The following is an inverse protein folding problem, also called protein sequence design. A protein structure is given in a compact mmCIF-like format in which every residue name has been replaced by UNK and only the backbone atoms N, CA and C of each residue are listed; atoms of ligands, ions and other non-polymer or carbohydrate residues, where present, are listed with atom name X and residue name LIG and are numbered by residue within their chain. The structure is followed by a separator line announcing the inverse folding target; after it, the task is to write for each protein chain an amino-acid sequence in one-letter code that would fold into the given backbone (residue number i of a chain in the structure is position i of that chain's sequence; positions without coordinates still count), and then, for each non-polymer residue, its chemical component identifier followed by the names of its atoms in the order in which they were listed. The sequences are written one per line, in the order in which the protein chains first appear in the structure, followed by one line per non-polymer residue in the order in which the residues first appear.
data_IF_175828559192
#
_entry.id   IF_175828559192
#
_cell.length_a   1.000
_cell.length_b   1.000
_cell.length_c   1.000
_cell.angle_alpha   90.00
_cell.angle_beta   90.00
_cell.angle_gamma   90.00
#
_symmetry.space_group_name_H-M   'P 1'
#
loop_
_entity.id
_entity.type
_entity.pdbx_description
1 polymer ?
#
# COMPACT_ATOMS: atom_id res chain seq x y z
N UNK A 1 -25.71 13.11 -30.42
CA UNK A 1 -25.55 13.50 -28.79
C UNK A 1 -24.88 13.07 -27.68
N UNK A 2 -23.47 13.02 -27.80
CA UNK A 2 -22.95 12.54 -26.19
C UNK A 2 -23.16 11.26 -25.68
N UNK A 3 -22.40 9.99 -25.97
CA UNK A 3 -21.60 9.56 -25.28
C UNK A 3 -20.95 10.44 -23.86
N UNK A 4 -20.99 9.78 -22.62
CA UNK A 4 -19.67 10.02 -21.69
C UNK A 4 -19.58 8.41 -21.30
N UNK A 5 -17.65 8.99 -20.95
CA UNK A 5 -17.44 7.90 -21.02
C UNK A 5 -17.36 7.43 -19.46
N UNK A 6 -17.48 5.97 -19.02
CA UNK A 6 -17.14 5.70 -17.26
C UNK A 6 -15.81 5.10 -17.86
N UNK A 7 -14.20 4.81 -17.22
CA UNK A 7 -13.06 4.17 -17.32
C UNK A 7 -13.30 2.75 -16.26
N UNK A 8 -13.17 1.44 -17.09
CA UNK A 8 -12.93 0.40 -16.31
C UNK A 8 -11.18 0.51 -15.68
N UNK A 9 -11.61 0.07 -14.78
CA UNK A 9 -10.51 -0.83 -13.72
C UNK A 9 -11.55 -2.15 -13.34
N UNK A 10 -11.30 -3.17 -14.16
CA UNK A 10 -11.30 -4.66 -13.47
C UNK A 10 -9.71 -4.64 -13.43
N UNK A 11 -9.33 -5.27 -12.01
CA UNK A 11 -8.48 -5.93 -11.90
C UNK A 11 -8.63 -7.23 -11.99
N UNK A 12 -8.67 -8.06 -13.24
CA UNK A 12 -8.37 -9.40 -13.14
C UNK A 12 -7.35 -10.01 -11.47
N UNK A 13 -7.60 -10.35 -10.56
CA UNK A 13 -6.87 -10.84 -9.52
C UNK A 13 -6.69 -12.18 -10.05
N UNK A 14 -6.01 -13.15 -10.86
CA UNK A 14 -6.06 -14.54 -10.95
C UNK A 14 -5.59 -15.07 -9.48
N UNK A 15 -6.94 -15.16 -8.69
CA UNK A 15 -6.66 -15.97 -7.44
C UNK A 15 -6.22 -17.82 -7.69
N UNK A 16 -5.69 -18.09 -7.62
CA UNK A 16 -4.92 -19.32 -7.89
C UNK A 16 -6.14 -20.22 -6.61
N UNK A 17 -6.96 -20.95 -6.95
CA UNK A 17 -8.56 -21.44 -6.48
C UNK A 17 -8.47 -22.66 -5.42
N UNK A 18 -7.58 -21.97 -4.58
CA UNK A 18 -7.85 -22.67 -2.92
C UNK A 18 -9.03 -22.74 -3.28
N UNK A 19 -9.96 -24.01 -3.22
CA UNK A 19 -11.27 -23.72 -2.69
C UNK A 19 -11.43 -24.32 -1.49
N UNK A 20 -11.32 -22.67 -0.33
CA UNK A 20 -12.06 -22.74 0.80
C UNK A 20 -13.69 -23.41 0.83
N UNK A 21 -13.57 -24.21 1.33
CA UNK A 21 -15.01 -24.41 1.66
C UNK A 21 -15.83 -23.58 2.64
N UNK A 22 -16.33 -23.16 1.98
CA UNK A 22 -17.21 -22.18 2.86
C UNK A 22 -18.36 -23.34 3.39
N UNK A 23 -18.94 -23.38 4.71
CA UNK A 23 -20.00 -24.10 5.15
C UNK A 23 -20.94 -24.18 4.03
N UNK A 24 -22.01 -25.06 3.53
CA UNK A 24 -23.04 -24.72 3.04
C UNK A 24 -24.48 -23.57 3.81
N UNK A 25 -24.70 -22.48 2.92
CA UNK A 25 -25.17 -21.69 3.59
C UNK A 25 -26.94 -22.78 4.21
N UNK A 26 -27.25 -22.54 4.80
CA UNK A 26 -28.97 -22.68 5.31
C UNK A 26 -29.40 -21.91 4.23
N UNK A 27 -30.70 -22.54 4.09
CA UNK A 27 -32.21 -21.56 2.58
C UNK A 27 -32.29 -20.54 3.61
N UNK A 28 -31.78 -20.19 5.06
CA UNK A 28 -32.22 -19.12 5.82
C UNK A 28 -31.17 -17.98 5.56
N UNK A 29 -29.81 -18.38 5.61
CA UNK A 29 -28.66 -18.02 5.41
C UNK A 29 -28.61 -16.90 4.01
N UNK A 30 -28.97 -17.77 2.63
CA UNK A 30 -28.82 -17.50 1.25
C UNK A 30 -29.88 -16.41 0.88
N UNK A 31 -31.17 -16.89 1.69
CA UNK A 31 -32.17 -15.84 1.65
C UNK A 31 -31.93 -14.58 2.24
N UNK A 32 -31.48 -14.49 3.48
CA UNK A 32 -30.84 -13.38 3.98
C UNK A 32 -29.51 -12.52 2.85
N UNK A 33 -29.10 -13.43 2.51
CA UNK A 33 -27.73 -12.69 1.57
C UNK A 33 -28.91 -12.10 0.48
N UNK A 34 -29.71 -12.77 -0.17
CA UNK A 34 -30.67 -12.15 -1.66
C UNK A 34 -31.23 -10.79 -1.22
N UNK A 35 -31.54 -10.60 -0.02
CA UNK A 35 -32.15 -9.75 0.73
C UNK A 35 -31.31 -8.51 0.88
N UNK A 36 -30.16 -8.42 1.44
CA UNK A 36 -28.95 -7.90 1.34
C UNK A 36 -28.71 -7.41 0.12
N UNK A 37 -28.15 -8.42 -1.11
CA UNK A 37 -27.70 -8.04 -2.58
C UNK A 37 -28.92 -6.80 -2.88
N UNK A 38 -30.47 -7.51 -2.39
CA UNK A 38 -31.47 -6.18 -2.89
C UNK A 38 -31.62 -4.89 -1.84
N UNK A 39 -30.55 -4.75 -0.98
CA UNK A 39 -30.42 -3.48 -0.46
C UNK A 39 -31.84 -3.52 0.45
N UNK A 40 -32.65 -4.71 0.81
CA UNK A 40 -33.38 -4.98 1.50
C UNK A 40 -33.36 -5.42 3.01
N UNK A 41 -32.80 -3.88 3.59
CA UNK A 41 -31.54 -4.43 4.89
C UNK A 41 -32.81 -4.63 5.87
N UNK A 42 -33.94 -4.42 6.19
CA UNK A 42 -34.89 -4.82 7.24
C UNK A 42 -35.45 -6.21 6.88
N UNK A 43 -35.50 -6.72 5.54
CA UNK A 43 -36.45 -8.07 5.93
C UNK A 43 -34.87 -8.95 6.06
N UNK A 44 -34.00 -8.58 5.76
CA UNK A 44 -32.91 -9.52 6.03
C UNK A 44 -32.02 -9.73 7.43
N UNK A 45 -32.27 -8.38 8.00
CA UNK A 45 -32.40 -8.09 9.24
C UNK A 45 -33.68 -9.43 9.95
N UNK A 46 -34.22 -9.47 9.21
CA UNK A 46 -35.16 -10.69 10.42
C UNK A 46 -34.91 -11.81 10.05
N UNK A 47 -34.37 -12.35 9.12
CA UNK A 47 -33.75 -13.70 8.78
C UNK A 47 -32.24 -13.83 9.00
N UNK A 48 -31.73 -13.17 9.70
CA UNK A 48 -29.97 -12.97 9.81
C UNK A 48 -30.35 -12.85 11.57
N UNK A 49 -31.38 -12.39 12.03
CA UNK A 49 -31.47 -12.28 13.70
C UNK A 49 -32.38 -13.79 13.59
N UNK A 50 -32.86 -14.32 12.80
CA UNK A 50 -33.63 -16.22 12.83
C UNK A 50 -32.37 -17.19 13.01
N UNK A 51 -31.36 -16.57 11.85
CA UNK A 51 -30.34 -17.71 11.76
C UNK A 51 -29.35 -17.44 12.79
N UNK A 52 -29.05 -16.30 13.05
CA UNK A 52 -28.33 -16.02 14.30
C UNK A 52 -28.64 -16.83 15.60
N UNK A 53 -30.39 -16.47 16.02
CA UNK A 53 -30.73 -17.59 17.06
C UNK A 53 -30.54 -18.52 17.02
N UNK A 54 -30.67 -19.57 15.85
CA UNK A 54 -30.93 -20.97 15.79
C UNK A 54 -29.44 -21.61 16.30
N UNK A 55 -29.23 -22.80 17.17
CA UNK A 55 -27.68 -23.02 17.89
C UNK A 55 -27.81 -23.92 16.27
N UNK A 56 -28.27 -24.81 15.49
CA UNK A 56 -28.01 -25.20 14.45
C UNK A 56 -27.43 -25.04 13.05
N UNK A 57 -27.48 -23.64 13.04
CA UNK A 57 -26.95 -22.94 12.33
C UNK A 57 -25.41 -22.98 11.69
N UNK A 58 -25.07 -23.22 10.89
CA UNK A 58 -22.97 -23.43 10.66
C UNK A 58 -22.98 -22.54 10.59
N UNK A 59 -23.59 -21.74 9.86
CA UNK A 59 -22.81 -19.96 9.75
C UNK A 59 -23.14 -19.08 10.86
N UNK A 60 -23.68 -19.39 11.93
CA UNK A 60 -24.30 -18.34 12.92
C UNK A 60 -23.19 -16.98 12.89
N UNK A 61 -22.09 -17.15 12.82
CA UNK A 61 -20.65 -16.23 12.74
C UNK A 61 -20.79 -15.18 11.90
N UNK A 62 -21.09 -15.44 10.27
CA UNK A 62 -21.88 -14.83 9.27
C UNK A 62 -23.28 -14.40 9.61
N UNK A 63 -23.70 -14.96 9.93
CA UNK A 63 -25.33 -14.53 10.33
C UNK A 63 -25.09 -13.09 11.41
N UNK A 64 -24.10 -13.64 12.29
CA UNK A 64 -23.66 -12.32 13.37
C UNK A 64 -23.47 -10.88 12.72
N UNK A 65 -22.49 -11.27 11.99
CA UNK A 65 -21.79 -9.67 11.04
C UNK A 65 -22.60 -9.54 10.15
N UNK A 66 -23.36 -10.00 9.15
CA UNK A 66 -24.29 -9.45 8.59
C UNK A 66 -25.58 -9.17 9.09
N UNK A 67 -25.87 -9.28 10.15
CA UNK A 67 -26.92 -8.89 11.20
C UNK A 67 -26.19 -7.30 11.12
N UNK A 68 -25.19 -7.32 12.03
CA UNK A 68 -24.50 -6.02 12.18
C UNK A 68 -24.73 -5.22 11.46
N UNK A 69 -24.08 -5.87 10.27
CA UNK A 69 -23.83 -4.80 8.92
C UNK A 69 -25.75 -4.48 8.32
N UNK A 70 -26.37 -4.57 8.49
CA UNK A 70 -27.77 -4.50 8.01
C UNK A 70 -28.24 -3.24 9.21
N UNK A 71 -27.86 -3.98 10.34
CA UNK A 71 -28.48 -2.75 11.35
C UNK A 71 -27.69 -1.48 11.10
N UNK A 72 -26.56 -1.20 10.98
CA UNK A 72 -25.77 -0.02 10.18
C UNK A 72 -26.10 0.77 9.30
N UNK A 73 -26.74 -0.05 8.30
CA UNK A 73 -27.23 0.41 6.90
C UNK A 73 -28.55 1.15 6.94
N UNK A 74 -29.47 0.52 7.97
CA UNK A 74 -30.86 1.13 8.55
C UNK A 74 -30.59 2.67 9.41
N UNK A 75 -29.78 2.65 9.89
CA UNK A 75 -29.02 3.80 11.08
C UNK A 75 -29.62 3.21 12.16
N UNK A 76 -28.97 1.77 12.57
CA UNK A 76 -29.80 1.49 14.00
C UNK A 76 -27.98 1.14 14.65
N UNK A 77 -27.08 2.15 14.50
CA UNK A 77 -25.77 1.87 15.13
C UNK A 77 -25.80 1.53 16.45
N UNK A 78 -26.99 1.90 17.34
CA UNK A 78 -26.41 0.71 18.25
C UNK A 78 -26.92 -0.35 18.83
N UNK A 79 -27.83 -0.44 17.91
CA UNK A 79 -28.06 -2.47 17.55
C UNK A 79 -26.67 -2.99 17.01
N UNK A 80 -26.11 -2.17 15.84
CA UNK A 80 -25.07 -2.57 14.85
C UNK A 80 -24.29 -3.03 15.84
N UNK A 81 -23.29 -1.75 17.31
CA UNK A 81 -22.36 -2.18 17.82
C UNK A 81 -22.98 -3.13 18.76
N UNK A 82 -24.14 -3.31 19.48
CA UNK A 82 -24.08 -4.73 19.90
C UNK A 82 -24.36 -6.37 19.60
N UNK A 83 -24.49 -6.21 18.53
CA UNK A 83 -24.21 -7.69 17.25
C UNK A 83 -23.06 -7.25 17.14
N UNK A 84 -21.90 -6.66 16.96
CA UNK A 84 -20.75 -6.75 16.84
C UNK A 84 -19.69 -7.50 18.05
N UNK A 85 -20.44 -6.33 19.43
CA UNK A 85 -19.98 -7.34 20.32
C UNK A 85 -20.68 -8.66 21.46
N UNK A 86 -21.45 -8.77 20.84
CA UNK A 86 -22.08 -10.38 21.04
C UNK A 86 -21.02 -11.02 19.59
N UNK A 87 -20.77 -10.81 18.41
CA UNK A 87 -19.87 -11.51 17.52
C UNK A 87 -18.22 -11.81 17.74
N UNK A 88 -17.83 -10.80 18.47
CA UNK A 88 -16.22 -10.84 19.26
C UNK A 88 -16.35 -11.95 20.31
N UNK A 89 -17.38 -11.95 21.34
CA UNK A 89 -17.62 -12.75 22.58
C UNK A 89 -17.50 -14.41 22.20
N UNK A 90 -18.70 -14.28 21.48
CA UNK A 90 -18.83 -15.65 20.83
C UNK A 90 -18.15 -16.47 19.97
N UNK A 91 -17.89 -15.51 18.91
CA UNK A 91 -16.65 -15.88 17.81
C UNK A 91 -15.60 -15.57 17.74
N UNK A 92 -14.91 -15.29 18.76
CA UNK A 92 -13.26 -14.39 18.52
C UNK A 92 -12.43 -14.86 17.81
N UNK A 93 -12.50 -15.99 17.28
CA UNK A 93 -11.60 -16.87 16.17
C UNK A 93 -11.93 -17.16 14.63
N UNK A 94 -13.44 -16.11 14.81
CA UNK A 94 -14.15 -15.88 13.74
C UNK A 94 -13.43 -15.50 12.30
N UNK A 95 -13.86 -15.76 11.21
CA UNK A 95 -12.83 -14.88 10.18
C UNK A 95 -13.90 -13.91 10.01
N UNK A 96 -15.14 -13.58 10.14
CA UNK A 96 -15.80 -12.13 10.34
C UNK A 96 -15.85 -11.09 11.75
N UNK A 97 -15.00 -11.96 12.51
CA UNK A 97 -14.15 -10.79 13.78
C UNK A 97 -13.46 -9.82 13.15
N UNK A 98 -12.33 -9.81 12.78
CA UNK A 98 -12.22 -8.65 11.66
C UNK A 98 -12.69 -8.15 11.17
N UNK A 99 -13.63 -8.19 10.21
CA UNK A 99 -14.23 -7.31 9.53
C UNK A 99 -15.30 -6.77 10.42
N UNK A 100 -15.99 -7.76 11.73
CA UNK A 100 -16.78 -6.70 12.86
C UNK A 100 -16.05 -5.66 13.11
N UNK A 101 -15.15 -5.95 13.73
CA UNK A 101 -13.50 -4.51 14.95
C UNK A 101 -13.73 -3.49 13.91
N UNK A 102 -13.53 -3.88 12.29
CA UNK A 102 -13.00 -2.61 11.23
C UNK A 102 -14.83 -2.02 11.13
N UNK A 103 -15.46 -2.44 11.10
CA UNK A 103 -16.98 -1.65 10.70
C UNK A 103 -17.02 -1.05 12.64
N UNK A 104 -17.07 -1.69 13.33
CA UNK A 104 -16.76 -0.88 14.84
C UNK A 104 -16.46 0.52 14.92
N UNK A 105 -15.11 0.49 14.37
CA UNK A 105 -14.12 1.58 14.22
C UNK A 105 -14.88 2.52 13.17
N UNK A 106 -15.45 1.90 12.30
CA UNK A 106 -16.09 3.01 11.22
C UNK A 106 -17.55 3.64 11.78
N UNK A 107 -18.19 2.63 12.43
CA UNK A 107 -19.28 3.91 13.31
C UNK A 107 -18.59 4.40 14.43
N UNK A 108 -17.27 3.89 15.18
CA UNK A 108 -17.20 4.75 16.13
C UNK A 108 -16.94 5.85 15.75
N UNK A 109 -15.90 6.45 14.41
CA UNK A 109 -15.50 7.39 13.66
C UNK A 109 -16.82 8.18 13.33
N UNK A 110 -17.92 7.96 13.14
CA UNK A 110 -18.58 8.12 12.51
C UNK A 110 -20.22 9.37 13.63
N UNK A 111 -19.76 8.55 14.89
CA UNK A 111 -20.40 8.69 15.79
C UNK A 111 -19.19 9.39 16.80
N UNK A 112 -17.90 10.01 16.39
CA UNK A 112 -17.38 10.67 17.25
C UNK A 112 -16.70 10.00 18.85
N UNK A 113 -17.12 8.80 18.66
CA UNK A 113 -17.20 7.85 19.49
C UNK A 113 -15.49 7.79 20.23
N UNK A 114 -14.51 8.80 20.36
CA UNK A 114 -13.00 8.30 20.51
C UNK A 114 -12.61 7.55 21.40
N UNK A 115 -13.44 7.10 22.64
CA UNK A 115 -13.55 5.93 23.32
C UNK A 115 -13.21 4.70 23.02
N UNK A 116 -14.20 4.54 21.97
CA UNK A 116 -13.91 2.81 21.64
C UNK A 116 -13.05 3.10 20.44
N UNK A 117 -12.44 4.02 19.58
CA UNK A 117 -11.45 4.57 19.26
C UNK A 117 -10.10 4.21 19.67
N UNK A 118 -9.82 4.42 20.65
CA UNK A 118 -9.29 4.50 21.90
C UNK A 118 -8.77 3.35 22.21
N UNK A 119 -9.67 2.22 22.65
CA UNK A 119 -10.23 0.86 22.53
C UNK A 119 -9.20 -0.06 21.53
N UNK A 120 -8.98 0.44 20.37
CA UNK A 120 -8.35 0.20 19.24
C UNK A 120 -6.86 0.33 18.63
N UNK A 121 -6.84 1.86 19.51
CA UNK A 121 -5.62 2.32 18.86
C UNK A 121 -4.69 1.85 20.19
N UNK A 122 -4.76 1.37 21.19
CA UNK A 122 -3.80 0.86 21.99
C UNK A 122 -3.46 -0.27 21.51
N UNK A 123 -2.00 -1.09 21.95
CA UNK A 123 -1.86 -2.23 21.88
C UNK A 123 -2.47 -2.74 23.18
N UNK A 124 -2.95 -4.52 22.91
CA UNK A 124 -3.02 -4.65 24.17
C UNK A 124 -1.86 -4.87 25.30
N UNK A 125 -1.72 -5.22 26.42
CA UNK A 125 -0.09 -5.70 26.79
C UNK A 125 0.02 -6.54 26.88
N UNK A 126 1.14 -6.90 26.70
CA UNK A 126 2.04 -8.35 26.35
C UNK A 126 1.61 -9.36 27.01
N UNK A 127 1.25 -10.82 26.54
CA UNK A 127 0.93 -11.72 27.32
C UNK A 127 2.38 -11.46 28.56
N UNK A 128 1.68 -11.94 29.64
CA UNK A 128 2.35 -11.75 30.67
C UNK A 128 3.47 -12.91 30.59
N UNK A 129 4.68 -13.12 30.45
CA UNK A 129 5.56 -14.27 30.00
C UNK A 129 5.61 -15.38 30.73
N UNK A 130 5.27 -16.66 29.79
CA UNK A 130 4.84 -17.78 29.48
C UNK A 130 5.63 -18.45 31.39
N UNK A 131 5.40 -18.68 32.38
CA UNK A 131 6.32 -19.47 33.11
C UNK A 131 7.24 -19.84 32.67
N UNK A 132 8.83 -19.97 32.61
CA UNK A 132 9.65 -21.12 31.62
C UNK A 132 9.16 -22.32 32.20
N UNK A 133 8.39 -23.11 31.35
CA UNK A 133 8.35 -24.63 31.47
C UNK A 133 9.06 -25.04 32.81
N UNK A 134 8.55 -25.58 34.04
CA UNK A 134 9.07 -26.57 34.80
C UNK A 134 9.57 -27.38 33.91
N UNK A 135 10.52 -28.19 34.04
CA UNK A 135 11.01 -29.68 33.34
C UNK A 135 9.81 -30.62 33.99
N UNK A 136 8.82 -30.60 33.49
CA UNK A 136 8.25 -32.17 33.65
C UNK A 136 9.29 -33.20 32.91
N UNK A 137 9.56 -34.16 34.03
CA UNK A 137 10.34 -35.07 33.08
C UNK A 137 9.29 -35.94 32.08
N UNK A 138 9.59 -36.13 31.01
CA UNK A 138 8.81 -36.96 30.13
C UNK A 138 8.09 -37.93 30.23
N UNK A 139 6.64 -38.27 30.38
CA UNK A 139 6.53 -40.00 30.75
C UNK A 139 6.84 -40.84 29.84
N UNK A 140 6.75 -42.05 29.74
CA UNK A 140 7.09 -43.18 29.01
C UNK A 140 6.12 -42.86 27.54
N UNK A 141 6.86 -43.28 26.44
CA UNK A 141 5.69 -43.30 25.26
C UNK A 141 4.78 -44.10 25.20
N UNK A 142 3.36 -44.17 25.31
CA UNK A 142 2.72 -45.42 24.53
C UNK A 142 2.80 -45.67 23.63
N UNK A 143 2.45 -47.05 23.67
CA UNK A 143 2.93 -48.04 22.05
C UNK A 143 2.13 -48.10 21.14
N UNK A 144 2.51 -48.21 19.93
CA UNK A 144 2.53 -47.49 18.57
C UNK A 144 0.63 -48.21 18.20
N UNK A 145 0.03 -47.60 17.65
CA UNK A 145 -1.18 -47.57 16.87
C UNK A 145 -0.71 -48.30 15.72
N UNK A 146 -2.05 -49.66 15.25
CA UNK A 146 -1.48 -49.83 14.06
C UNK A 146 -1.86 -48.96 13.00
N UNK A 147 -0.70 -49.29 11.61
CA UNK A 147 -1.12 -48.80 10.36
C UNK A 147 -2.76 -48.29 9.97
N UNK A 148 -3.05 -46.96 9.90
CA UNK A 148 -4.05 -46.51 9.24
C UNK A 148 -3.29 -45.76 7.63
N UNK A 149 -3.88 -46.63 6.76
CA UNK A 149 -3.66 -45.61 5.28
C UNK A 149 -3.38 -44.17 5.06
N UNK A 150 -3.01 -43.68 4.17
CA UNK A 150 -2.81 -43.00 4.02
C UNK A 150 -3.94 -41.91 3.96
N UNK A 151 -3.43 -40.77 4.64
CA UNK A 151 -5.16 -39.58 4.52
C UNK A 151 -4.67 -38.70 3.74
N UNK A 152 -5.53 -38.23 2.90
CA UNK A 152 -4.83 -37.20 2.35
C UNK A 152 -4.73 -35.55 3.21
N UNK A 153 -3.73 -35.10 2.77
CA UNK A 153 -3.66 -34.06 3.91
C UNK A 153 -4.44 -32.48 3.70
N UNK A 154 -5.54 -32.62 4.18
CA UNK A 154 -5.86 -31.30 4.75
C UNK A 154 -4.83 -30.57 5.02
N UNK A 155 -4.37 -29.53 4.18
CA UNK A 155 -3.68 -28.61 4.43
C UNK A 155 -4.38 -27.44 5.79
N UNK A 156 -4.14 -27.57 7.02
CA UNK A 156 -4.69 -27.32 8.22
C UNK A 156 -3.15 -25.64 8.32
N UNK A 157 -3.70 -24.90 8.05
CA UNK A 157 -3.10 -23.69 8.39
C UNK A 157 -2.70 -23.47 10.08
N UNK A 158 -1.54 -23.72 9.96
CA UNK A 158 -0.32 -24.50 11.55
C UNK A 158 -1.43 -23.15 12.90
N UNK A 159 -1.73 -23.52 14.21
CA UNK A 159 -2.02 -22.50 14.94
C UNK A 159 -1.18 -21.44 14.86
N UNK A 160 0.05 -21.42 14.61
CA UNK A 160 1.08 -20.56 15.10
C UNK A 160 1.03 -19.35 13.59
N UNK A 161 0.64 -19.84 12.76
CA UNK A 161 0.32 -19.07 11.13
C UNK A 161 -0.71 -18.09 11.14
N UNK A 162 -2.04 -18.81 12.09
CA UNK A 162 -3.01 -17.96 12.61
C UNK A 162 -2.92 -16.66 13.66
N UNK A 163 -1.82 -16.89 14.72
CA UNK A 163 -1.35 -15.93 15.34
C UNK A 163 -1.14 -14.54 14.44
N UNK A 164 0.09 -14.97 13.91
CA UNK A 164 1.21 -14.07 12.90
C UNK A 164 0.27 -12.72 12.02
N UNK A 165 -1.14 -14.09 11.48
CA UNK A 165 -2.46 -13.01 10.75
C UNK A 165 -2.98 -12.54 11.56
N UNK A 166 -3.94 -13.00 12.85
CA UNK A 166 -4.59 -12.09 14.00
C UNK A 166 -3.44 -10.77 14.00
N UNK A 167 -2.59 -10.95 14.46
CA UNK A 167 -1.35 -9.42 15.02
C UNK A 167 -1.04 -8.31 13.74
N UNK A 168 -0.83 -9.39 12.78
CA UNK A 168 -0.81 -8.44 11.53
C UNK A 168 -2.37 -7.31 11.41
N UNK A 169 -3.37 -7.95 11.36
CA UNK A 169 -4.58 -7.65 11.31
C UNK A 169 -4.91 -6.95 12.19
N UNK A 170 -4.45 -6.78 13.70
CA UNK A 170 -4.73 -6.14 14.75
C UNK A 170 -3.55 -4.94 14.92
N UNK A 171 -2.69 -5.06 14.05
CA UNK A 171 -1.63 -3.68 14.05
C UNK A 171 -2.54 -2.48 12.48
N UNK A 172 -3.57 -3.31 11.73
CA UNK A 172 -4.34 -2.34 10.72
C UNK A 172 -5.19 -1.90 11.20
N UNK A 173 -6.23 -2.53 12.41
CA UNK A 173 -7.32 -2.27 12.95
C UNK A 173 -6.66 -0.83 13.65
N UNK A 174 -5.36 -1.31 14.29
CA UNK A 174 -4.99 -0.07 15.23
C UNK A 174 -4.77 1.33 13.86
N UNK A 175 -4.07 0.99 13.35
CA UNK A 175 -3.73 1.66 12.11
C UNK A 175 -5.15 2.97 11.94
N UNK A 176 -6.00 2.04 11.68
CA UNK A 176 -7.58 2.68 10.96
C UNK A 176 -8.14 3.61 11.85
N UNK A 177 -7.96 3.72 13.36
CA UNK A 177 -8.44 3.96 14.44
C UNK A 177 -7.37 5.05 14.76
N UNK A 178 -6.16 5.00 14.48
CA UNK A 178 -5.23 6.36 14.68
C UNK A 178 -5.41 6.80 13.83
N UNK A 179 -5.96 6.35 12.96
CA UNK A 179 -6.18 7.79 11.37
C UNK A 179 -7.28 8.16 11.43
N UNK A 180 -8.20 7.59 12.51
CA UNK A 180 -9.76 8.63 12.64
C UNK A 180 -9.69 9.59 13.71
N UNK A 181 -8.43 8.81 15.11
CA UNK A 181 -8.16 10.14 15.93
C UNK A 181 -7.24 10.96 15.50
N UNK A 182 -6.21 10.93 14.42
CA UNK A 182 -5.14 11.80 14.43
C UNK A 182 -5.63 13.16 13.95
N UNK A 183 -6.49 13.19 13.73
CA UNK A 183 -7.47 14.86 13.33
C UNK A 183 -8.04 15.22 14.91
N UNK A 184 -8.50 14.65 16.07
CA UNK A 184 -9.03 15.41 16.92
C UNK A 184 -8.22 15.07 18.12
N UNK A 185 -7.10 14.22 18.39
CA UNK A 185 -6.35 14.21 19.24
C UNK A 185 -4.95 13.66 18.78
N UNK A 186 -4.00 14.41 18.11
CA UNK A 186 -3.06 14.26 17.46
C UNK A 186 -2.01 13.84 18.12
N UNK A 187 -1.74 14.76 19.69
CA UNK A 187 -1.06 14.81 20.23
C UNK A 187 -0.95 13.18 20.66
N UNK A 188 -1.80 12.33 20.67
CA UNK A 188 -1.37 11.02 21.49
C UNK A 188 -1.46 10.11 20.50
N UNK A 189 -2.26 10.37 19.28
CA UNK A 189 -2.28 9.78 17.83
C UNK A 189 -0.78 9.49 17.08
N UNK A 190 -0.21 10.73 17.30
CA UNK A 190 1.25 10.71 16.33
C UNK A 190 2.64 10.02 16.87
N UNK A 191 2.65 9.98 18.44
CA UNK A 191 4.19 8.87 18.71
C UNK A 191 3.50 7.53 18.59
N UNK A 192 1.94 7.25 18.75
CA UNK A 192 1.75 5.71 18.09
C UNK A 192 2.05 5.27 17.11
N UNK A 193 1.57 5.85 16.05
CA UNK A 193 1.93 5.62 14.85
C UNK A 193 3.36 5.94 13.94
N UNK A 194 4.11 6.35 14.83
CA UNK A 194 5.99 6.98 14.56
C UNK A 194 6.14 5.21 15.27
N UNK A 195 5.50 4.90 16.31
CA UNK A 195 6.03 3.52 17.07
C UNK A 195 5.64 1.99 16.23
N UNK A 196 4.50 2.04 15.77
CA UNK A 196 3.97 1.11 14.60
C UNK A 196 5.00 1.23 13.55
N UNK A 197 5.30 2.34 13.07
CA UNK A 197 6.18 2.64 11.96
C UNK A 197 7.46 1.81 11.78
N UNK A 198 8.05 2.33 13.07
CA UNK A 198 9.25 1.86 13.39
C UNK A 198 9.50 0.30 13.29
N UNK A 199 8.19 -0.18 14.16
CA UNK A 199 8.20 -1.99 14.61
C UNK A 199 7.87 -2.94 14.12
N UNK A 200 7.03 -2.29 13.41
CA UNK A 200 6.34 -3.17 12.16
C UNK A 200 7.53 -3.83 11.68
N UNK A 201 7.21 -5.45 11.44
CA UNK A 201 7.69 -5.98 10.16
C UNK A 201 7.23 -5.95 8.55
N UNK A 202 5.61 -5.35 8.82
CA UNK A 202 5.38 -5.07 7.48
C UNK A 202 5.36 -4.12 6.97
N UNK A 203 5.86 -3.67 5.87
CA UNK A 203 6.57 -2.38 5.01
C UNK A 203 5.32 -1.74 4.88
N UNK A 204 4.05 -2.46 4.42
CA UNK A 204 2.84 -1.71 3.95
C UNK A 204 2.13 -1.40 5.33
N UNK A 205 1.85 -1.80 6.03
CA UNK A 205 1.66 -1.27 7.60
C UNK A 205 2.41 0.14 8.30
N UNK A 206 3.97 -0.10 7.72
CA UNK A 206 4.94 1.35 8.33
C UNK A 206 4.23 2.15 6.87
N UNK A 207 4.02 1.98 5.64
CA UNK A 207 3.63 2.98 4.60
C UNK A 207 2.32 3.68 4.98
N UNK A 208 1.35 2.51 5.41
CA UNK A 208 0.08 3.34 6.06
C UNK A 208 0.05 3.97 7.22
N UNK A 209 0.53 3.90 8.48
CA UNK A 209 1.23 4.73 9.68
C UNK A 209 1.62 5.87 9.10
N UNK A 210 2.85 5.91 8.18
CA UNK A 210 3.23 7.01 7.37
C UNK A 210 1.81 8.16 7.35
N UNK A 211 1.62 7.16 6.16
CA UNK A 211 0.53 7.80 5.30
C UNK A 211 -0.49 8.67 5.87
N UNK A 212 -1.01 7.99 7.32
CA UNK A 212 -2.02 8.68 8.37
C UNK A 212 -1.10 10.29 8.96
N UNK A 213 0.22 9.62 9.08
CA UNK A 213 0.99 10.88 9.89
C UNK A 213 0.69 12.03 8.70
N UNK A 214 0.84 11.86 7.52
CA UNK A 214 1.13 12.73 6.87
C UNK A 214 0.02 13.45 6.34
N UNK A 215 -1.19 12.48 6.88
CA UNK A 215 -2.56 13.60 6.45
C UNK A 215 -2.74 14.98 7.56
N UNK A 216 -2.11 14.52 8.51
CA UNK A 216 -2.23 15.52 9.47
C UNK A 216 -1.12 16.58 9.59
N UNK A 217 -1.68 18.20 9.00
CA UNK A 217 -0.83 19.49 9.34
C UNK A 217 0.26 19.57 9.69
N UNK A 218 0.25 19.04 11.59
CA UNK A 218 1.12 19.03 12.53
C UNK A 218 2.43 19.39 12.55
N UNK A 219 3.47 20.11 12.98
CA UNK A 219 5.05 19.94 12.69
C UNK A 219 5.32 18.67 13.10
N UNK A 220 4.46 18.11 14.07
CA UNK A 220 5.13 16.94 15.18
C UNK A 220 4.76 15.73 14.32
N UNK A 221 3.45 15.91 13.52
CA UNK A 221 3.02 14.97 12.86
C UNK A 221 4.35 14.51 11.70
N UNK A 222 4.87 15.50 10.74
CA UNK A 222 6.01 15.95 10.01
C UNK A 222 6.91 15.33 10.79
N UNK A 223 7.54 15.92 11.70
CA UNK A 223 8.79 15.27 12.46
C UNK A 223 8.92 13.80 12.49
N UNK A 224 7.82 13.14 12.67
CA UNK A 224 7.74 11.80 13.07
C UNK A 224 8.06 11.04 11.90
N UNK A 225 7.14 11.57 10.72
CA UNK A 225 7.53 10.61 9.45
C UNK A 225 9.27 11.32 8.96
N UNK A 226 9.92 12.20 9.76
CA UNK A 226 11.87 12.79 9.30
C UNK A 226 11.86 11.59 10.09
N UNK A 227 11.62 11.37 11.25
CA UNK A 227 12.58 10.64 12.37
C UNK A 227 13.19 8.93 11.71
N UNK A 228 10.97 8.81 11.19
CA UNK A 228 11.60 7.23 10.85
C UNK A 228 12.02 7.12 9.91
N UNK A 229 11.55 8.23 8.68
CA UNK A 229 13.17 8.32 7.40
C UNK A 229 14.43 8.00 7.34
N UNK A 230 14.67 8.70 9.22
CA UNK A 230 15.95 8.87 9.41
C UNK A 230 16.62 7.37 10.08
N UNK A 231 15.64 6.89 11.21
CA UNK A 231 15.91 5.80 12.19
C UNK A 231 15.48 4.25 11.63
N UNK A 232 14.68 4.39 11.08
CA UNK A 232 13.94 3.26 10.34
C UNK A 232 14.94 2.31 9.59
N UNK A 233 14.46 0.90 9.80
CA UNK A 233 15.28 -0.26 8.63
C UNK A 233 14.85 0.32 7.47
N UNK A 234 15.86 -0.26 6.32
CA UNK A 234 16.27 0.02 5.02
C UNK A 234 14.54 -0.06 4.69
N UNK A 235 13.83 -1.04 4.63
CA UNK A 235 12.50 -1.09 3.31
C UNK A 235 11.34 -0.05 4.26
N UNK A 236 11.24 0.30 5.36
CA UNK A 236 10.58 1.52 6.39
C UNK A 236 11.05 2.64 5.60
N UNK A 237 12.38 2.97 5.76
CA UNK A 237 13.14 4.20 5.19
C UNK A 237 12.68 4.59 3.83
N UNK A 238 12.99 3.77 3.11
CA UNK A 238 12.08 3.64 1.68
C UNK A 238 10.63 4.09 1.28
N UNK A 239 10.07 3.03 2.56
CA UNK A 239 8.54 3.67 2.43
C UNK A 239 7.94 5.09 2.63
N UNK A 240 9.18 5.48 3.25
CA UNK A 240 9.16 6.68 4.37
C UNK A 240 9.13 7.82 3.46
N UNK A 241 10.32 7.60 2.47
CA UNK A 241 10.84 8.72 1.51
C UNK A 241 9.54 8.75 0.22
N UNK A 242 9.16 7.40 0.07
CA UNK A 242 8.21 7.39 -0.79
C UNK A 242 6.94 8.54 -0.42
N UNK A 243 6.23 8.46 0.52
CA UNK A 243 5.56 9.23 1.12
C UNK A 243 5.82 10.53 1.38
N UNK A 244 6.88 10.75 1.68
CA UNK A 244 7.53 12.59 1.85
C UNK A 244 7.50 13.04 -0.04
N UNK A 245 7.69 12.08 -0.84
CA UNK A 245 7.95 12.36 -2.39
C UNK A 245 6.45 12.34 -2.45
N UNK A 246 5.53 12.23 -2.06
CA UNK A 246 3.61 12.77 -2.24
C UNK A 246 4.13 14.09 -1.58
N UNK A 247 4.63 14.70 -0.76
CA UNK A 247 4.37 15.98 -0.42
C UNK A 247 5.42 17.20 -1.24
N UNK A 248 4.54 18.13 -1.41
CA UNK A 248 5.10 18.97 -2.59
C UNK A 248 5.54 20.15 -1.10
N UNK A 249 6.02 19.86 -0.55
CA UNK A 249 6.54 20.93 0.48
C UNK A 249 7.68 21.19 0.43
N UNK A 250 8.14 22.46 1.17
CA UNK A 250 10.04 23.00 1.39
C UNK A 250 10.51 21.73 2.13
N UNK A 251 10.01 21.79 3.61
CA UNK A 251 10.27 20.71 4.18
C UNK A 251 10.65 19.00 4.02
N UNK A 252 9.96 18.78 3.34
CA UNK A 252 9.78 17.69 2.61
C UNK A 252 11.09 17.67 1.32
N UNK A 253 11.20 18.18 0.85
CA UNK A 253 12.08 18.74 0.11
C UNK A 253 13.74 18.79 0.51
N UNK A 254 13.28 19.33 2.07
CA UNK A 254 14.83 19.39 2.42
C UNK A 254 15.35 18.46 3.03
N UNK A 255 14.24 17.43 3.56
CA UNK A 255 14.27 15.89 4.22
C UNK A 255 14.79 15.22 3.48
N UNK A 256 14.70 14.92 2.16
CA UNK A 256 14.35 14.11 0.80
C UNK A 256 16.27 14.79 0.97
N UNK A 257 16.43 15.82 0.27
CA UNK A 257 17.76 16.28 -0.04
C UNK A 257 18.84 15.96 1.29
N UNK A 258 18.23 16.00 2.74
CA UNK A 258 19.42 15.36 3.61
C UNK A 258 19.74 13.65 3.41
N UNK A 259 18.69 13.35 2.93
CA UNK A 259 18.38 11.62 2.86
C UNK A 259 19.16 10.65 1.84
N UNK A 260 19.00 11.93 0.62
CA UNK A 260 19.76 11.74 -0.19
C UNK A 260 21.81 11.58 -0.05
N UNK A 261 22.01 12.57 0.76
CA UNK A 261 23.86 12.79 1.60
C UNK A 261 24.05 11.63 2.06
N UNK A 262 22.88 11.30 3.27
CA UNK A 262 23.03 10.29 4.13
C UNK A 262 23.35 8.92 3.92
N UNK A 263 22.41 8.55 2.89
CA UNK A 263 21.11 7.57 2.35
C UNK A 263 22.15 6.10 1.84
N UNK A 264 21.72 5.04 1.50
CA UNK A 264 22.30 4.11 0.73
C UNK A 264 21.65 4.27 -0.29
N UNK A 265 22.27 3.70 -1.50
CA UNK A 265 22.52 3.32 -2.72
C UNK A 265 20.56 3.29 -3.40
N UNK A 266 20.00 2.08 -2.43
CA UNK A 266 18.35 1.85 -2.48
C UNK A 266 17.71 3.36 -1.99
N UNK A 267 17.98 4.02 -1.11
CA UNK A 267 17.47 5.29 -0.64
C UNK A 267 17.78 6.08 -1.40
N UNK A 268 18.78 6.21 -1.85
CA UNK A 268 19.40 7.48 -2.64
C UNK A 268 18.28 7.52 -4.25
N UNK A 269 18.08 6.19 -4.51
CA UNK A 269 17.40 5.56 -6.07
C UNK A 269 16.07 6.41 -5.87
N UNK A 270 15.72 5.63 -4.66
CA UNK A 270 13.79 6.13 -4.20
C UNK A 270 13.72 7.61 -4.04
N UNK A 271 15.08 8.46 -3.66
CA UNK A 271 14.64 9.70 -3.55
C UNK A 271 14.44 10.45 -4.77
N UNK A 272 15.35 9.72 -5.46
CA UNK A 272 15.61 10.58 -7.26
C UNK A 272 14.26 10.30 -7.83
N UNK A 273 13.20 9.35 -7.83
CA UNK A 273 12.23 9.10 -8.28
C UNK A 273 11.44 9.72 -7.41
N UNK A 274 10.93 10.26 -5.91
CA UNK A 274 10.25 11.01 -5.38
C UNK A 274 10.39 12.69 -5.73
N UNK A 275 11.86 12.72 -6.40
CA UNK A 275 12.10 14.33 -7.18
C UNK A 275 11.26 14.11 -8.71
N UNK A 276 11.85 12.91 -8.96
CA UNK A 276 11.08 12.98 -10.29
C UNK A 276 9.58 12.94 -10.58
N UNK A 277 8.73 12.52 -9.75
CA UNK A 277 7.51 12.52 -9.72
C UNK A 277 6.91 13.62 -9.06
N UNK A 278 8.12 14.82 -8.29
CA UNK A 278 7.32 15.79 -7.97
C UNK A 278 7.88 17.40 -8.68
N UNK A 279 8.10 16.86 -10.17
CA UNK A 279 9.10 17.65 -10.54
C UNK A 279 10.12 19.02 -10.31
N UNK A 280 10.77 17.75 -9.50
CA UNK A 280 11.39 19.18 -9.02
C UNK A 280 13.13 19.08 -10.14
N UNK A 281 13.16 19.44 -11.38
CA UNK A 281 14.47 19.39 -12.01
C UNK A 281 15.64 19.74 -11.78
N UNK A 282 15.62 20.87 -11.08
CA UNK A 282 16.66 21.40 -10.47
C UNK A 282 18.01 20.46 -9.56
N UNK A 283 17.30 19.75 -8.77
CA UNK A 283 17.87 18.87 -7.73
C UNK A 283 17.98 17.57 -8.49
N UNK A 284 17.25 17.11 -9.79
CA UNK A 284 17.83 16.01 -9.79
C UNK A 284 18.98 16.66 -11.72
N UNK A 285 19.09 17.36 -11.62
CA UNK A 285 20.22 18.15 -12.85
C UNK A 285 21.22 18.38 -11.75
N UNK A 286 21.38 18.37 -10.85
CA UNK A 286 22.29 18.79 -9.37
C UNK A 286 23.21 17.59 -8.98
N UNK A 287 22.54 16.52 -8.97
CA UNK A 287 22.44 14.70 -8.88
C UNK A 287 23.24 14.07 -9.85
N UNK A 288 22.91 14.15 -11.22
CA UNK A 288 22.99 14.23 -12.91
C UNK A 288 24.36 14.10 -13.01
N UNK A 289 24.77 15.71 -12.68
CA UNK A 289 26.29 16.37 -12.70
C UNK A 289 27.30 15.60 -11.13
N UNK A 290 27.08 15.51 -10.30
CA UNK A 290 27.60 15.55 -8.83
C UNK A 290 27.98 13.95 -8.87
N UNK A 291 26.68 13.17 -8.77
CA UNK A 291 26.99 11.99 -8.13
C UNK A 291 28.03 11.12 -8.45
N UNK A 292 28.23 10.17 -7.80
CA UNK A 292 29.73 9.46 -8.40
C UNK A 292 29.30 8.67 -9.10
N UNK A 293 28.30 7.30 -8.36
CA UNK A 293 27.96 6.27 -8.66
C UNK A 293 26.64 6.74 -9.97
N UNK A 294 27.65 5.64 -11.18
CA UNK A 294 26.68 5.81 -12.23
C UNK A 294 25.05 5.59 -12.36
N UNK A 295 24.82 4.85 -11.84
CA UNK A 295 23.48 3.31 -11.62
C UNK A 295 22.55 5.03 -11.29
N UNK A 296 23.04 6.16 -9.87
CA UNK A 296 22.32 7.29 -9.58
C UNK A 296 22.15 8.14 -10.64
N UNK A 297 23.33 8.73 -11.47
CA UNK A 297 23.27 9.39 -11.99
C UNK A 297 22.27 9.21 -13.79
N UNK A 298 22.17 8.31 -13.89
CA UNK A 298 21.63 8.08 -15.32
C UNK A 298 19.81 7.30 -14.33
N UNK A 299 19.66 7.40 -13.21
CA UNK A 299 18.74 7.39 -12.55
C UNK A 299 18.04 8.56 -12.52
N UNK A 300 19.05 9.50 -11.82
CA UNK A 300 18.56 11.26 -12.42
C UNK A 300 18.37 11.64 -13.59
N UNK A 301 18.97 11.37 -14.58
CA UNK A 301 18.34 11.59 -15.55
C UNK A 301 16.89 11.06 -16.77
N UNK A 302 16.90 9.57 -16.34
CA UNK A 302 15.55 9.13 -16.49
C UNK A 302 14.50 9.75 -15.72
N UNK A 303 14.73 10.38 -14.40
CA UNK A 303 13.83 10.85 -13.50
C UNK A 303 13.55 12.37 -14.02
N UNK A 304 14.30 13.00 -14.76
CA UNK A 304 14.75 14.61 -15.84
C UNK A 304 13.78 13.82 -16.69
N UNK A 305 13.68 13.10 -17.01
CA UNK A 305 12.72 12.46 -18.33
C UNK A 305 11.22 12.67 -18.25
N UNK A 306 11.11 11.95 -16.96
CA UNK A 306 9.73 11.69 -16.34
C UNK A 306 9.11 12.60 -15.96
N UNK A 307 10.15 13.48 -15.49
CA UNK A 307 9.75 15.29 -15.06
C UNK A 307 9.43 16.21 -16.56
N UNK A 308 9.61 15.68 -17.41
CA UNK A 308 9.44 16.50 -18.64
C UNK A 308 10.67 17.64 -18.79
N UNK A 309 11.85 17.24 -18.28
CA UNK A 309 12.46 18.51 -17.94
C UNK A 309 13.53 18.69 -19.79
N UNK A 310 12.93 18.48 -20.84
CA UNK A 310 13.87 18.93 -21.86
C UNK A 310 14.73 19.92 -22.15
N UNK A 311 14.42 21.42 -21.37
CA UNK A 311 16.01 22.28 -21.39
C UNK A 311 17.21 21.77 -20.53
N UNK A 312 16.43 21.49 -19.51
CA UNK A 312 18.17 20.33 -18.60
C UNK A 312 18.31 19.46 -19.32
N UNK A 313 17.78 18.22 -19.90
CA UNK A 313 18.44 17.78 -20.65
C UNK A 313 19.08 17.63 -21.85
N UNK A 314 18.81 18.69 -22.70
CA UNK A 314 19.26 19.32 -23.65
C UNK A 314 20.81 19.46 -23.69
N UNK A 315 20.70 20.45 -21.95
CA UNK A 315 22.03 21.08 -21.47
C UNK A 315 23.00 20.31 -20.83
N UNK A 316 22.38 19.47 -20.18
CA UNK A 316 23.22 18.07 -19.87
C UNK A 316 23.84 17.05 -21.24
N UNK A 317 23.50 17.09 -22.31
CA UNK A 317 23.64 16.34 -23.08
C UNK A 317 24.85 17.26 -24.14
N UNK A 318 25.42 18.42 -23.76
CA UNK A 318 26.48 19.31 -24.30
C UNK A 318 27.45 18.78 -23.65
N UNK A 319 27.08 19.14 -22.02
CA UNK A 319 27.85 19.13 -20.77
C UNK A 319 28.45 17.97 -20.31
N UNK A 320 27.70 16.61 -20.63
CA UNK A 320 28.06 15.45 -19.69
C UNK A 320 28.24 14.24 -21.37
N UNK A 321 29.36 14.26 -22.41
CA UNK A 321 29.24 13.38 -22.87
C UNK A 321 29.22 11.92 -23.13
N UNK A 322 29.49 11.30 -21.73
CA UNK A 322 29.41 9.77 -20.66
C UNK A 322 27.60 10.06 -20.83
N UNK A 323 27.26 10.81 -20.57
CA UNK A 323 25.61 10.96 -20.15
C UNK A 323 24.49 10.77 -21.88
N UNK A 324 25.32 10.95 -22.81
CA UNK A 324 24.40 10.92 -24.21
C UNK A 324 23.29 10.15 -24.24
N UNK A 325 23.68 8.84 -24.16
CA UNK A 325 22.71 7.73 -23.92
C UNK A 325 21.43 7.86 -23.14
N UNK A 326 21.83 8.05 -22.30
CA UNK A 326 20.38 8.19 -20.88
C UNK A 326 20.08 9.45 -21.32
N UNK A 327 20.85 10.13 -21.95
CA UNK A 327 19.61 11.27 -22.01
C UNK A 327 18.77 11.70 -23.65
N UNK A 328 19.08 10.73 -24.54
CA UNK A 328 18.49 10.51 -25.76
C UNK A 328 17.10 9.62 -24.97
N UNK A 329 17.41 9.23 -24.21
CA UNK A 329 16.31 7.89 -23.62
C UNK A 329 15.19 8.97 -23.11
N UNK A 330 15.95 9.58 -21.85
CA UNK A 330 15.02 10.26 -21.31
C UNK A 330 13.96 11.66 -22.06
N UNK A 331 14.64 12.19 -22.95
CA UNK A 331 14.35 13.65 -24.05
C UNK A 331 13.12 12.74 -24.59
N UNK A 332 13.02 11.04 -25.08
CA UNK A 332 11.95 10.33 -25.29
C UNK A 332 10.86 10.33 -24.15
N UNK A 333 11.21 10.08 -23.31
CA UNK A 333 10.23 10.00 -22.28
C UNK A 333 9.57 11.35 -21.89
N UNK A 334 10.28 12.98 -22.03
CA UNK A 334 9.63 13.55 -22.11
C UNK A 334 9.38 14.56 -22.96
N UNK A 335 8.89 13.17 -24.60
CA UNK A 335 8.50 14.49 -25.24
C UNK A 335 9.03 15.34 -26.23
N UNK A 336 10.39 15.53 -26.00
CA UNK A 336 11.12 16.77 -26.54
C UNK A 336 11.42 16.15 -28.33
N UNK A 337 11.02 16.03 -28.86
CA UNK A 337 11.05 16.06 -30.08
C UNK A 337 12.18 16.75 -30.99
N UNK A 338 11.89 18.33 -30.27
CA UNK A 338 12.77 18.96 -31.15
C UNK A 338 14.11 18.85 -30.98
N UNK A 339 14.41 18.36 -29.48
CA UNK A 339 16.02 18.09 -28.89
C UNK A 339 16.17 17.10 -29.53
N UNK A 340 15.34 15.72 -30.19
CA UNK A 340 16.08 14.67 -30.63
C UNK A 340 16.26 15.24 -32.18
N UNK A 341 15.60 15.87 -32.70
CA UNK A 341 15.71 16.51 -33.76
C UNK A 341 17.18 17.21 -34.31
N UNK A 342 17.16 18.33 -33.04
CA UNK A 342 18.83 18.88 -33.13
C UNK A 342 19.92 17.93 -32.77
N UNK A 343 20.04 17.06 -31.99
CA UNK A 343 20.59 15.93 -31.66
C UNK A 343 20.89 15.25 -33.30
N UNK A 344 20.15 14.51 -34.13
CA UNK A 344 20.24 13.80 -34.72
C UNK A 344 20.62 14.31 -36.43
N UNK A 345 20.97 16.00 -36.05
CA UNK A 345 21.34 17.19 -37.42
C UNK A 345 22.82 17.15 -37.00
N UNK A 346 23.13 17.28 -35.53
CA UNK A 346 24.19 18.12 -35.41
C UNK A 346 24.91 17.04 -34.56
N UNK A 347 24.61 15.74 -34.25
CA UNK A 347 25.33 14.84 -33.42
C UNK A 347 26.54 14.22 -34.28
N UNK A 348 28.26 13.88 -33.78
CA UNK A 348 29.07 13.61 -34.76
C UNK A 348 29.09 11.99 -34.91
N UNK A 349 29.06 11.36 -32.99
CA UNK A 349 28.80 9.73 -32.74
C UNK A 349 27.74 9.57 -33.77
N UNK A 350 27.67 8.28 -34.76
CA UNK A 350 26.82 7.82 -35.57
C UNK A 350 25.90 7.17 -34.50
N UNK A 351 26.61 6.59 -33.69
CA UNK A 351 25.33 5.40 -32.92
C UNK A 351 24.49 6.01 -32.34
N UNK A 352 25.01 7.78 -31.56
CA UNK A 352 24.44 8.34 -30.80
C UNK A 352 23.20 9.05 -31.81
N UNK A 353 23.42 9.18 -32.94
CA UNK A 353 22.64 10.09 -34.09
C UNK A 353 21.26 9.18 -34.52
N UNK A 354 21.73 7.27 -34.21
CA UNK A 354 21.48 6.81 -35.53
C UNK A 354 20.05 6.35 -33.83
N UNK A 355 20.72 6.48 -32.80
CA UNK A 355 19.56 6.05 -31.57
C UNK A 355 18.47 7.21 -31.57
N UNK A 356 18.70 8.85 -31.71
CA UNK A 356 18.03 9.83 -31.63
C UNK A 356 17.05 9.84 -32.92
N UNK A 357 16.97 9.42 -34.19
CA UNK A 357 16.91 8.99 -35.42
C UNK A 357 15.54 7.26 -34.79
N UNK A 358 15.59 6.81 -34.08
CA UNK A 358 15.20 5.48 -33.51
C UNK A 358 13.62 5.88 -32.83
N UNK A 359 13.96 6.75 -31.94
CA UNK A 359 13.28 7.25 -30.82
C UNK A 359 12.00 8.62 -32.16
N UNK A 360 13.01 9.21 -32.73
CA UNK A 360 11.86 10.19 -33.66
C UNK A 360 10.86 9.44 -34.51
N UNK A 361 11.96 8.20 -35.04
CA UNK A 361 10.34 6.81 -35.68
C UNK A 361 9.44 6.98 -34.83
N UNK A 362 9.54 6.62 -33.10
CA UNK A 362 8.54 6.32 -32.65
C UNK A 362 7.35 7.60 -32.46
N UNK A 363 7.92 8.49 -32.44
CA UNK A 363 6.85 8.90 -32.18
C UNK A 363 5.82 9.68 -33.41
N UNK A 364 6.20 9.04 -34.97
CA UNK A 364 5.34 8.97 -36.26
C UNK A 364 5.10 10.23 -36.36
N UNK A 365 5.65 11.49 -36.29
CA UNK A 365 5.07 12.87 -35.99
C UNK A 365 5.48 13.22 -38.01
N UNK A 366 4.58 14.09 -38.67
CA UNK A 366 5.25 14.19 -40.37
C UNK A 366 6.81 14.31 -40.52
N UNK A 367 6.96 15.86 -39.45
CA UNK A 367 8.47 16.07 -39.56
C UNK A 367 9.55 15.08 -38.96
N UNK A 368 9.26 14.47 -38.19
CA UNK A 368 10.17 13.23 -37.34
C UNK A 368 10.28 12.29 -38.35
N UNK A 369 9.18 11.82 -39.57
CA UNK A 369 9.16 10.72 -40.69
C UNK A 369 10.04 11.54 -41.56
N UNK A 370 10.19 12.42 -41.87
CA UNK A 370 10.94 13.36 -43.06
C UNK A 370 12.04 13.17 -42.69
N UNK A 371 12.74 13.81 -41.34
CA UNK A 371 13.87 13.20 -41.09
C UNK A 371 14.94 12.36 -41.12
N UNK A 372 13.88 10.84 -40.41
CA UNK A 372 14.19 9.68 -40.94
C UNK A 372 14.45 9.43 -42.12
N UNK A 373 13.34 9.31 -43.19
CA UNK A 373 13.88 9.11 -44.40
C UNK A 373 14.82 10.25 -45.51
N UNK A 374 14.98 11.66 -45.00
CA UNK A 374 16.26 11.99 -45.44
C UNK A 374 17.42 11.54 -45.19
N UNK A 375 17.67 11.22 -44.11
CA UNK A 375 18.05 10.31 -43.11
C UNK A 375 19.29 8.73 -43.73
N UNK A 376 18.13 8.54 -44.49
CA UNK A 376 17.98 7.00 -45.39
C UNK A 376 18.32 6.58 -46.32
N UNK A 377 18.08 8.22 -46.83
CA UNK A 377 18.44 8.12 -48.23
C UNK A 377 19.94 8.61 -48.76
N UNK A 378 20.71 9.44 -47.80
CA UNK A 378 22.40 9.77 -47.19
C UNK A 378 23.32 8.48 -46.82
N UNK A 379 22.74 7.51 -46.52
CA UNK A 379 23.29 6.12 -46.41
C UNK A 379 23.16 5.06 -47.56
#
# INVERSE_FOLDING_TARGET
MSRKYLPAFLATIWVPTVALAFAADSERLSRAKDLIADEQWRRAIVELRAAYDDPNEPARDEAAFWLAHSLHQTGDTAAALQAIEQLERRFPRSRWAFPARSLKIEIAHRLNRNDVLWEYATAPPPPPAAPAPHAVPAPPPPPAPPARGPRPRRQWVKADEIDDLEIVAEVDLRIQALGSLIRVEPTRAVPILKDVALRTTDVDQARRALFVLMQSDRPDARSAVADVARIGPEPVTLAAVKVLGLARSPEAAQLLADLYSSGSSPVKTQVIRALGATRQPQSLVRIARSEGEWSLRESAVAALGQAGARTQLAMLYRQHPELKLPIIIALFTAAGEDELIAIAESERDAKLRDEALARLKLFGTPRARALVEAARARK
#
